data_IF_825872563449
#
_entry.id   IF_825872563449
#
_cell.length_a   1.000
_cell.length_b   1.000
_cell.length_c   1.000
_cell.angle_alpha   90.00
_cell.angle_beta   90.00
_cell.angle_gamma   90.00
#
_symmetry.space_group_name_H-M   'P 1'
#
loop_
_entity.id
_entity.type
_entity.pdbx_description
1 polymer ?
#
# COMPACT_ATOMS: atom_id res chain seq x y z
N UNK A 1 11.60 11.24 -22.95
CA UNK A 1 11.34 11.85 -22.03
C UNK A 1 11.82 11.47 -20.58
N UNK A 2 12.55 12.23 -19.64
CA UNK A 2 13.01 11.52 -18.30
C UNK A 2 11.52 11.74 -17.36
N UNK A 3 11.34 10.82 -16.63
CA UNK A 3 10.72 10.75 -15.51
C UNK A 3 11.17 10.02 -14.12
N UNK A 4 10.62 10.68 -13.03
CA UNK A 4 10.83 9.92 -11.49
C UNK A 4 9.46 10.44 -10.71
N UNK A 5 9.94 8.97 -10.21
CA UNK A 5 9.00 8.22 -9.17
C UNK A 5 9.19 7.87 -7.71
N UNK A 6 9.44 8.66 -6.93
CA UNK A 6 9.97 8.38 -5.64
C UNK A 6 8.91 8.54 -4.25
N UNK A 7 8.75 6.97 -3.90
CA UNK A 7 7.96 6.65 -2.64
C UNK A 7 8.00 7.77 -1.68
N UNK A 8 6.93 7.95 -0.85
CA UNK A 8 7.34 8.21 0.73
C UNK A 8 7.73 7.50 1.23
N UNK A 9 8.28 7.98 2.44
CA UNK A 9 9.14 6.65 3.69
C UNK A 9 8.67 7.03 5.04
N UNK A 10 8.85 6.61 5.83
CA UNK A 10 8.90 6.35 7.34
C UNK A 10 9.85 7.20 8.00
N UNK A 11 9.48 8.73 8.54
CA UNK A 11 10.57 9.80 8.71
C UNK A 11 11.75 8.99 10.12
N UNK A 12 11.38 8.08 11.09
CA UNK A 12 11.73 7.34 12.02
C UNK A 12 12.54 6.66 11.57
N UNK A 13 12.03 5.95 10.90
CA UNK A 13 12.96 4.61 9.98
C UNK A 13 13.91 5.02 8.65
N UNK A 14 13.88 6.18 7.94
CA UNK A 14 14.65 6.93 7.69
C UNK A 14 15.70 7.61 8.76
N UNK A 15 15.58 8.36 9.28
CA UNK A 15 16.45 9.16 10.32
C UNK A 15 17.46 7.73 11.47
N UNK A 16 17.03 6.91 11.43
CA UNK A 16 17.29 5.57 12.16
C UNK A 16 18.46 5.05 11.12
N UNK A 17 18.37 5.13 10.04
CA UNK A 17 19.11 4.19 8.92
C UNK A 17 20.13 5.30 8.50
N UNK A 18 19.87 6.58 8.93
CA UNK A 18 20.78 7.51 8.73
C UNK A 18 22.06 8.02 9.76
N UNK A 19 21.64 7.70 11.12
CA UNK A 19 22.00 7.45 12.11
C UNK A 19 23.64 5.90 11.92
N UNK A 20 22.85 5.06 11.71
CA UNK A 20 23.23 4.03 11.13
C UNK A 20 24.38 3.66 10.37
N UNK A 21 24.68 4.73 9.13
CA UNK A 21 25.42 5.30 8.38
C UNK A 21 26.24 5.91 8.50
N UNK A 22 26.16 6.87 10.02
CA UNK A 22 26.95 7.72 10.45
C UNK A 22 28.06 7.07 11.22
N UNK A 23 27.32 6.05 11.95
CA UNK A 23 28.31 5.09 12.81
C UNK A 23 28.99 4.32 12.70
N UNK A 24 28.87 3.57 10.79
CA UNK A 24 29.39 2.53 10.10
C UNK A 24 29.11 3.19 8.58
N UNK A 25 30.15 3.72 7.86
CA UNK A 25 29.37 3.99 6.29
C UNK A 25 29.53 3.01 5.27
N UNK A 26 30.29 1.69 5.92
CA UNK A 26 29.95 0.22 5.30
C UNK A 26 29.17 -0.31 5.21
N UNK A 27 27.86 0.19 5.93
CA UNK A 27 26.64 -0.95 6.44
C UNK A 27 25.86 -1.59 4.81
N UNK A 28 25.63 -2.33 4.68
CA UNK A 28 25.20 -3.01 3.70
C UNK A 28 23.62 -2.80 3.38
N UNK A 29 23.35 -2.53 2.22
CA UNK A 29 21.63 -2.71 1.94
C UNK A 29 20.91 -3.26 2.64
N UNK A 30 21.33 -4.31 2.70
CA UNK A 30 19.93 -5.68 3.61
C UNK A 30 19.96 -5.10 5.29
N UNK A 31 20.92 -4.84 5.71
CA UNK A 31 21.08 -4.49 6.87
C UNK A 31 20.08 -3.04 7.19
N UNK A 32 20.09 -1.79 6.28
CA UNK A 32 19.33 -0.72 5.99
C UNK A 32 18.05 -1.21 5.89
N UNK A 33 17.63 -2.02 5.21
CA UNK A 33 16.37 -2.57 4.72
C UNK A 33 15.89 -3.38 6.16
N UNK A 34 16.87 -3.79 6.42
CA UNK A 34 16.00 -4.36 8.24
C UNK A 34 15.03 -2.93 8.85
N UNK A 35 15.75 -1.68 8.75
CA UNK A 35 15.45 -0.46 9.69
C UNK A 35 14.25 0.01 8.52
N UNK A 36 14.55 -0.11 7.09
CA UNK A 36 13.54 0.68 6.17
C UNK A 36 12.86 -0.14 5.67
N UNK A 37 11.52 -0.67 5.83
CA UNK A 37 11.02 -1.89 5.81
C UNK A 37 10.76 -1.82 4.50
N UNK A 38 9.59 -0.15 3.72
CA UNK A 38 9.05 0.11 2.34
C UNK A 38 8.53 1.45 2.37
N UNK A 39 8.47 1.50 1.47
CA UNK A 39 7.52 2.94 1.48
C UNK A 39 6.10 3.15 2.51
N UNK A 40 6.58 4.54 2.81
CA UNK A 40 5.20 4.37 4.01
C UNK A 40 3.99 5.85 3.54
N UNK A 41 3.38 5.11 2.92
CA UNK A 41 2.10 6.16 2.20
C UNK A 41 1.00 6.26 3.65
N UNK A 42 0.56 7.63 3.38
CA UNK A 42 -0.31 8.74 4.13
C UNK A 42 -1.78 7.73 3.72
N UNK A 43 -2.02 6.33 4.14
CA UNK A 43 -3.21 4.85 3.95
C UNK A 43 -2.27 3.96 4.92
N UNK A 44 -3.46 3.38 5.63
CA UNK A 44 -3.48 2.33 6.25
C UNK A 44 -4.08 1.06 4.85
N UNK A 45 -3.69 1.30 4.09
CA UNK A 45 -3.54 -0.09 3.13
C UNK A 45 -2.62 -0.42 3.17
N UNK A 46 -2.34 -2.20 2.91
CA UNK A 46 -1.03 -2.63 3.46
C UNK A 46 -0.46 -2.71 1.62
N UNK A 47 0.72 -2.61 1.56
CA UNK A 47 2.19 -3.30 0.50
C UNK A 47 1.81 -4.42 0.65
N UNK A 48 1.45 -4.75 0.06
CA UNK A 48 1.84 -6.61 -0.43
C UNK A 48 2.60 -7.41 -1.08
N UNK A 49 3.40 -6.30 -1.41
CA UNK A 49 5.18 -6.86 -2.01
C UNK A 49 5.75 -7.59 -1.34
N UNK A 50 6.19 -8.67 -1.72
CA UNK A 50 7.50 -9.24 -0.59
C UNK A 50 8.60 -8.42 -0.42
N UNK A 51 9.64 -8.44 0.70
CA UNK A 51 10.02 -7.89 1.18
C UNK A 51 11.35 -7.96 0.31
N UNK A 52 11.67 -9.33 0.06
CA UNK A 52 12.61 -8.97 -1.02
C UNK A 52 12.58 -8.84 -2.11
N UNK A 53 11.61 -8.71 -3.04
CA UNK A 53 11.08 -7.98 -4.24
C UNK A 53 11.62 -6.00 -3.70
N UNK A 54 11.18 -5.37 -2.67
CA UNK A 54 11.15 -3.93 -1.97
C UNK A 54 12.94 -4.00 -2.01
N UNK A 55 13.48 -4.69 -1.18
CA UNK A 55 14.84 -4.93 -1.48
C UNK A 55 15.89 -5.07 -2.47
N UNK A 56 15.52 -5.76 -3.66
CA UNK A 56 15.93 -5.64 -5.28
C UNK A 56 15.55 -4.24 -5.87
N UNK A 57 14.32 -3.46 -5.49
CA UNK A 57 13.91 -2.29 -5.90
C UNK A 57 15.15 -0.97 -5.30
N UNK A 58 15.43 -1.53 -4.22
CA UNK A 58 16.12 -0.47 -3.63
C UNK A 58 17.71 -0.70 -4.18
N UNK A 59 17.65 -2.39 -4.50
CA UNK A 59 18.93 -2.13 -4.85
C UNK A 59 19.13 -1.37 -6.48
N UNK A 60 18.18 -1.65 -7.11
CA UNK A 60 18.23 -1.34 -8.44
C UNK A 60 17.95 0.24 -8.61
N UNK A 61 17.70 0.99 -7.94
CA UNK A 61 16.88 2.08 -7.91
C UNK A 61 15.56 2.29 -8.70
N UNK A 62 14.84 1.50 -9.20
CA UNK A 62 13.81 1.24 -10.15
C UNK A 62 12.86 -0.02 -9.45
N UNK A 63 11.49 -0.26 -9.87
CA UNK A 63 10.85 -1.29 -9.72
C UNK A 63 9.42 -0.55 -9.65
N UNK A 64 8.48 -1.76 -8.90
CA UNK A 64 7.19 -1.69 -8.72
C UNK A 64 6.87 -2.15 -7.45
N UNK A 65 5.63 -1.69 -6.80
CA UNK A 65 5.26 -2.17 -5.64
C UNK A 65 3.98 -2.04 -5.93
N UNK A 66 3.14 -3.13 -4.75
CA UNK A 66 1.60 -3.07 -5.19
C UNK A 66 0.76 -2.72 -3.91
N UNK A 67 0.34 -2.39 -3.70
CA UNK A 67 -1.16 -1.48 -2.55
C UNK A 67 -2.01 -2.35 -2.42
N UNK A 68 -2.74 -2.90 -1.38
CA UNK A 68 -4.28 -3.41 -1.74
C UNK A 68 -5.18 -3.11 -0.56
N UNK A 69 -6.10 -3.12 -1.27
CA UNK A 69 -7.13 -2.34 0.42
C UNK A 69 -7.02 -3.35 1.24
N UNK A 70 -7.62 -2.45 3.03
CA UNK A 70 -7.21 -3.47 3.70
C UNK A 70 -8.68 -4.16 4.28
N UNK A 71 -8.92 -5.20 4.46
CA UNK A 71 -10.45 -5.25 4.89
C UNK A 71 -10.66 -6.73 5.92
N UNK A 72 -11.60 -6.78 6.34
CA UNK A 72 -12.08 -7.79 7.55
C UNK A 72 -13.46 -8.14 6.89
N UNK A 73 -13.52 -9.77 7.94
CA UNK A 73 -15.04 -10.06 6.97
C UNK A 73 -16.10 -10.35 8.24
N UNK A 74 -16.89 -9.74 8.26
CA UNK A 74 -17.81 -9.71 9.57
C UNK A 74 -19.25 -10.20 9.35
N UNK A 75 -19.89 -11.06 9.93
CA UNK A 75 -21.07 -11.83 9.82
C UNK A 75 -21.16 -12.36 8.36
N UNK A 76 -20.53 -12.20 7.64
CA UNK A 76 -20.05 -12.89 6.22
C UNK A 76 -20.20 -11.52 4.71
N UNK A 77 -19.93 -10.74 5.73
CA UNK A 77 -20.03 -9.61 4.64
C UNK A 77 -18.38 -9.20 4.76
N UNK A 78 -17.74 -8.60 3.40
CA UNK A 78 -16.52 -7.93 3.49
C UNK A 78 -16.57 -6.34 3.49
N UNK A 79 -16.03 -6.23 4.88
CA UNK A 79 -16.06 -4.44 5.39
C UNK A 79 -14.76 -4.23 4.85
N UNK A 80 -14.50 -3.01 3.99
CA UNK A 80 -13.38 -2.40 2.98
C UNK A 80 -12.63 -0.87 4.57
N UNK A 81 -12.05 -1.29 4.93
CA UNK A 81 -11.38 -0.07 5.95
C UNK A 81 -10.46 0.93 5.44
N UNK A 82 -9.64 0.75 4.66
CA UNK A 82 -8.07 1.27 4.36
C UNK A 82 -8.43 1.16 2.62
N UNK A 83 -8.40 1.98 1.92
CA UNK A 83 -8.37 1.85 0.56
C UNK A 83 -6.67 2.64 0.06
N UNK A 84 -6.00 1.88 -1.06
CA UNK A 84 -4.90 2.42 -1.46
C UNK A 84 -4.97 3.70 -1.88
N UNK A 85 -3.55 4.35 -1.85
CA UNK A 85 -3.10 5.30 -1.55
C UNK A 85 -3.62 6.30 -3.01
N UNK A 86 -4.34 7.13 -3.47
CA UNK A 86 -5.01 7.80 -4.49
C UNK A 86 -6.73 7.05 -5.21
N UNK A 87 -6.52 6.35 -4.30
CA UNK A 87 -8.12 5.26 -4.95
C UNK A 87 -9.03 6.08 -4.16
N UNK A 88 -9.98 6.20 -4.96
CA UNK A 88 -11.37 7.18 -5.01
C UNK A 88 -12.23 5.99 -4.23
N UNK A 89 -13.20 5.98 -3.40
CA UNK A 89 -14.11 5.10 -2.67
C UNK A 89 -15.17 4.99 -3.63
N UNK A 90 -15.75 6.19 -4.39
CA UNK A 90 -17.14 6.32 -5.37
C UNK A 90 -16.52 5.18 -6.65
N UNK A 91 -15.15 5.55 -7.11
CA UNK A 91 -14.87 4.76 -8.13
C UNK A 91 -14.81 3.27 -8.40
N UNK A 92 -14.23 2.95 -6.82
CA UNK A 92 -14.71 1.62 -6.31
C UNK A 92 -15.33 0.92 -6.44
N UNK A 93 -16.46 1.64 -5.78
CA UNK A 93 -18.05 0.80 -5.88
C UNK A 93 -18.78 1.19 -6.84
N UNK A 94 -18.30 1.99 -7.71
CA UNK A 94 -18.59 2.48 -9.69
C UNK A 94 -18.08 0.97 -10.39
N UNK A 95 -16.77 0.88 -9.75
CA UNK A 95 -16.47 -0.74 -11.21
C UNK A 95 -16.97 -2.07 -10.44
N UNK A 96 -17.40 -1.66 -8.67
CA UNK A 96 -17.67 -3.41 -8.44
C UNK A 96 -19.30 -3.30 -9.11
N UNK A 97 -19.73 -1.97 -9.10
CA UNK A 97 -21.81 -2.13 -9.52
C UNK A 97 -21.80 -2.73 -11.06
N UNK A 98 -20.57 -1.69 -11.75
CA UNK A 98 -20.49 -2.33 -13.34
C UNK A 98 -20.56 -3.83 -13.28
N UNK A 99 -19.81 -4.31 -12.65
CA UNK A 99 -19.09 -5.91 -12.43
C UNK A 99 -20.59 -6.81 -12.08
N UNK A 100 -21.28 -5.92 -11.53
CA UNK A 100 -22.80 -7.05 -10.71
C UNK A 100 -23.83 -6.81 -11.90
N UNK A 101 -23.76 -5.56 -12.92
CA UNK A 101 -24.84 -5.47 -13.67
C UNK A 101 -24.02 -6.24 -14.99
N UNK A 102 -23.30 -6.03 -15.01
CA UNK A 102 -22.55 -7.51 -16.09
C UNK A 102 -22.49 -8.73 -15.87
N UNK A 103 -23.20 -9.09 -15.04
CA UNK A 103 -23.55 -10.47 -13.71
C UNK A 103 -22.02 -11.40 -14.11
N UNK A 104 -21.19 -10.96 -13.96
CA UNK A 104 -19.52 -11.21 -13.58
C UNK A 104 -19.51 -11.65 -12.17
N UNK A 105 -20.29 -10.77 -11.23
CA UNK A 105 -20.21 -11.29 -9.85
C UNK A 105 -21.65 -11.98 -9.46
N UNK A 106 -22.48 -12.78 -9.62
CA UNK A 106 -23.23 -13.07 -8.98
C UNK A 106 -23.64 -13.93 -7.43
N UNK A 107 -22.43 -14.03 -7.19
CA UNK A 107 -21.90 -14.06 -5.24
C UNK A 107 -22.28 -12.85 -4.71
N UNK A 108 -22.38 -11.29 -5.17
CA UNK A 108 -22.73 -10.74 -4.16
C UNK A 108 -24.26 -10.18 -4.36
N UNK A 109 -24.42 -9.92 -3.09
CA UNK A 109 -26.06 -10.03 -3.29
C UNK A 109 -26.42 -8.17 -2.87
N UNK A 110 -25.31 -7.43 -2.13
CA UNK A 110 -25.38 -6.10 -2.19
C UNK A 110 -24.31 -5.47 -2.31
N UNK A 111 -24.45 -3.96 -1.93
CA UNK A 111 -23.08 -3.39 -2.26
C UNK A 111 -23.60 -2.05 -1.47
N UNK A 112 -23.15 -1.62 -0.20
CA UNK A 112 -22.94 -0.18 0.42
C UNK A 112 -22.00 0.30 0.62
N UNK A 113 -21.95 1.96 0.96
CA UNK A 113 -21.15 2.83 0.98
C UNK A 113 -22.13 3.37 2.32
N UNK A 114 -21.04 2.81 3.68
CA UNK A 114 -21.00 3.31 4.67
C UNK A 114 -19.53 3.93 5.23
N UNK A 115 -19.06 5.18 4.49
CA UNK A 115 -18.24 6.03 5.07
C UNK A 115 -18.68 7.09 5.85
N UNK A 116 -18.07 7.40 6.69
CA UNK A 116 -18.67 8.77 7.19
C UNK A 116 -17.18 9.58 7.66
N UNK A 117 -17.64 10.72 8.61
CA UNK A 117 -16.60 11.78 8.88
C UNK A 117 -15.56 10.91 9.82
N UNK A 118 -15.71 10.41 10.60
CA UNK A 118 -14.62 9.18 11.74
C UNK A 118 -14.16 7.92 10.61
N UNK A 119 -14.17 7.83 9.46
CA UNK A 119 -13.78 6.52 8.84
C UNK A 119 -14.13 7.26 7.26
N UNK A 120 -13.01 8.09 6.77
CA UNK A 120 -13.48 9.06 5.16
C UNK A 120 -12.98 7.54 3.97
#
# INVERSE_FOLDING_TARGET
GMATDIPPHNLKEISDACILLLENSRTPLEALCEIVKGPDYPSAAEIITPPEDLQKMYALGTGSFRMRADYTVENGEIVIHALPYQVSGARVLEQIAQQMQAKKLPMLEDLRDESDHENP
#
